data_IF_736132814277
#
_entry.id   IF_736132814277
#
_cell.length_a   1.000
_cell.length_b   1.000
_cell.length_c   1.000
_cell.angle_alpha   90.00
_cell.angle_beta   90.00
_cell.angle_gamma   90.00
#
_symmetry.space_group_name_H-M   'P 1'
#
loop_
_entity.id
_entity.type
_entity.pdbx_description
1 polymer ?
#
# COMPACT_ATOMS: atom_id res chain seq x y z
N UNK A 1 -7.61 39.54 16.32
CA UNK A 1 -8.72 39.42 17.63
C UNK A 1 -8.02 38.03 18.56
N UNK A 2 -7.43 37.91 19.53
CA UNK A 2 -7.17 37.11 20.02
C UNK A 2 -8.08 35.69 20.70
N UNK A 3 -8.09 34.77 20.23
CA UNK A 3 -8.80 33.29 20.76
C UNK A 3 -9.38 33.27 22.40
N UNK A 4 -7.98 34.21 23.22
CA UNK A 4 -8.89 34.20 24.41
C UNK A 4 -9.75 34.97 24.52
N UNK A 5 -10.35 36.20 24.03
CA UNK A 5 -11.11 37.10 24.54
C UNK A 5 -12.63 36.98 23.76
N UNK A 6 -12.48 35.62 22.79
CA UNK A 6 -13.72 34.92 22.35
C UNK A 6 -14.43 34.14 22.45
N UNK A 7 -13.46 33.11 23.83
CA UNK A 7 -13.65 32.84 25.00
C UNK A 7 -14.44 33.22 26.15
N UNK A 8 -13.90 34.36 26.47
CA UNK A 8 -14.95 34.73 28.22
C UNK A 8 -16.09 35.49 27.19
N UNK A 9 -15.72 35.84 26.11
CA UNK A 9 -17.47 36.70 25.34
C UNK A 9 -18.42 35.31 25.25
N UNK A 10 -17.98 34.58 25.37
CA UNK A 10 -19.08 33.14 25.13
C UNK A 10 -19.13 32.77 26.42
N UNK A 11 -18.64 32.48 27.63
CA UNK A 11 -18.80 32.48 28.80
C UNK A 11 -19.56 32.93 29.48
N UNK A 12 -19.79 34.69 29.34
CA UNK A 12 -20.47 35.68 29.99
C UNK A 12 -22.40 35.45 29.08
N UNK A 13 -21.91 35.27 27.81
CA UNK A 13 -23.07 35.45 27.39
C UNK A 13 -24.18 33.93 27.60
N UNK A 14 -23.61 32.83 28.07
CA UNK A 14 -24.65 31.48 27.77
C UNK A 14 -25.00 31.05 29.41
N UNK A 15 -23.87 31.45 30.83
CA UNK A 15 -24.65 31.68 31.68
C UNK A 15 -26.04 31.92 32.03
N UNK A 16 -26.05 33.48 31.95
CA UNK A 16 -27.23 33.90 32.63
C UNK A 16 -28.71 33.57 31.39
N UNK A 17 -28.51 32.90 30.35
CA UNK A 17 -29.71 32.24 30.00
C UNK A 17 -30.00 30.33 30.29
N UNK A 18 -28.69 30.17 30.91
CA UNK A 18 -28.86 28.52 30.95
C UNK A 18 -29.31 28.60 32.86
N UNK A 19 -29.10 29.77 33.45
CA UNK A 19 -29.95 29.84 34.66
C UNK A 19 -31.01 29.92 34.60
N UNK A 20 -31.61 30.55 33.90
CA UNK A 20 -33.37 30.92 33.87
C UNK A 20 -34.17 29.64 33.09
N UNK A 21 -33.27 28.64 32.48
CA UNK A 21 -33.79 27.70 31.87
C UNK A 21 -33.95 26.34 33.30
N UNK A 22 -33.04 26.14 34.21
CA UNK A 22 -32.99 25.08 35.14
C UNK A 22 -34.18 25.61 35.81
N UNK A 23 -34.54 27.22 36.38
CA UNK A 23 -36.01 27.35 37.21
C UNK A 23 -37.23 26.94 36.69
N UNK A 24 -37.41 26.88 35.97
CA UNK A 24 -38.86 26.05 34.95
C UNK A 24 -38.81 24.92 34.96
N UNK A 25 -37.92 23.95 35.48
CA UNK A 25 -37.94 22.33 35.11
C UNK A 25 -38.70 21.58 36.71
N UNK A 26 -39.11 22.77 37.47
CA UNK A 26 -39.89 21.93 38.41
C UNK A 26 -41.69 22.10 38.35
N UNK A 27 -42.04 21.56 37.23
CA UNK A 27 -43.05 20.41 37.95
C UNK A 27 -44.06 19.85 36.87
N UNK A 28 -44.29 18.59 36.91
CA UNK A 28 -44.87 17.45 35.93
C UNK A 28 -44.21 16.58 35.52
N UNK A 29 -44.97 15.67 35.30
CA UNK A 29 -44.62 14.10 34.92
C UNK A 29 -43.50 13.44 33.26
N UNK A 30 -42.91 15.06 32.90
CA UNK A 30 -42.34 14.40 31.87
C UNK A 30 -40.45 14.64 31.69
N UNK A 31 -39.92 14.55 33.09
CA UNK A 31 -38.99 14.30 33.22
C UNK A 31 -38.10 13.03 32.56
N UNK A 32 -38.67 11.84 32.85
CA UNK A 32 -38.57 10.54 32.62
C UNK A 32 -38.53 10.46 30.53
N UNK A 33 -39.14 11.03 29.80
CA UNK A 33 -38.66 11.63 28.57
C UNK A 33 -37.66 12.16 28.24
N UNK A 34 -37.60 13.31 28.97
CA UNK A 34 -36.73 14.29 28.87
C UNK A 34 -35.43 13.30 29.10
N UNK A 35 -35.20 13.01 30.27
CA UNK A 35 -33.76 12.69 30.37
C UNK A 35 -33.49 11.35 29.38
N UNK A 36 -34.19 10.78 28.75
CA UNK A 36 -34.24 9.27 27.93
C UNK A 36 -33.70 9.70 27.14
N UNK A 37 -34.32 10.71 26.20
CA UNK A 37 -34.01 11.55 25.13
C UNK A 37 -32.69 11.65 25.08
N UNK A 38 -31.97 12.74 26.00
CA UNK A 38 -31.05 13.31 26.17
C UNK A 38 -29.81 12.13 25.97
N UNK A 39 -30.00 11.28 27.18
CA UNK A 39 -29.11 9.89 27.15
C UNK A 39 -29.02 9.28 25.60
N UNK A 40 -30.10 9.13 24.70
CA UNK A 40 -30.39 8.50 23.43
C UNK A 40 -29.21 9.23 22.72
N UNK A 41 -29.55 10.34 22.35
CA UNK A 41 -28.99 11.70 21.72
C UNK A 41 -26.98 11.40 22.20
N UNK A 42 -27.04 11.79 23.29
CA UNK A 42 -25.59 10.96 23.91
C UNK A 42 -24.69 10.11 23.51
N UNK A 43 -25.26 8.94 23.25
CA UNK A 43 -25.08 7.79 23.20
C UNK A 43 -24.74 7.65 21.62
N UNK A 44 -25.63 8.23 20.84
CA UNK A 44 -25.56 8.50 19.57
C UNK A 44 -24.29 9.03 18.66
N UNK A 45 -24.35 10.63 19.58
CA UNK A 45 -23.14 11.47 19.34
C UNK A 45 -22.18 10.33 19.83
N UNK A 46 -21.81 10.00 21.13
CA UNK A 46 -20.81 8.84 21.05
C UNK A 46 -20.18 7.78 19.94
N UNK A 47 -21.81 7.44 19.47
CA UNK A 47 -21.63 5.96 18.56
C UNK A 47 -20.91 6.74 17.32
N UNK A 48 -21.17 7.86 16.95
CA UNK A 48 -21.01 8.82 15.58
C UNK A 48 -19.75 9.44 15.90
N UNK A 49 -18.94 9.80 16.86
CA UNK A 49 -17.72 10.51 16.83
C UNK A 49 -16.77 8.49 16.82
N UNK A 50 -17.11 7.54 17.42
CA UNK A 50 -16.56 6.61 17.40
C UNK A 50 -16.03 5.95 15.95
N UNK A 51 -17.70 5.99 15.41
CA UNK A 51 -17.42 5.71 13.90
C UNK A 51 -16.17 6.78 13.13
N UNK A 52 -16.38 7.76 13.33
CA UNK A 52 -15.71 9.05 12.87
C UNK A 52 -14.36 8.72 13.24
N UNK A 53 -13.53 8.60 14.06
CA UNK A 53 -12.43 8.11 14.88
C UNK A 53 -12.39 7.01 14.18
N UNK A 54 -13.01 5.76 14.09
CA UNK A 54 -12.95 4.43 13.18
C UNK A 54 -12.53 4.76 11.97
N UNK A 55 -13.20 5.56 11.35
CA UNK A 55 -12.45 6.15 10.03
C UNK A 55 -10.87 6.39 9.58
N UNK A 56 -10.23 6.98 11.02
CA UNK A 56 -8.66 7.31 10.85
C UNK A 56 -8.00 5.70 10.87
N UNK A 57 -7.81 5.48 9.98
CA UNK A 57 -6.72 3.76 9.85
C UNK A 57 -6.18 3.35 10.43
N UNK A 58 -6.27 1.92 10.99
CA UNK A 58 -5.47 1.40 12.05
C UNK A 58 -3.82 2.08 11.80
N UNK A 59 -3.36 2.74 13.14
CA UNK A 59 -1.74 2.64 13.59
C UNK A 59 -1.24 1.52 13.88
N UNK A 60 -0.20 1.22 12.82
CA UNK A 60 0.36 0.08 12.30
C UNK A 60 1.34 -0.09 13.69
N UNK A 61 1.45 -1.37 14.09
CA UNK A 61 2.31 -1.76 15.20
C UNK A 61 3.26 -1.08 14.92
N UNK A 62 4.03 -0.62 16.09
CA UNK A 62 4.90 0.12 16.47
C UNK A 62 6.36 -0.23 16.94
N UNK A 63 6.41 -1.73 16.74
CA UNK A 63 7.73 -2.47 16.80
C UNK A 63 8.54 -2.63 15.48
N UNK A 64 8.15 -2.43 14.27
CA UNK A 64 9.18 -1.62 13.18
C UNK A 64 9.10 -0.04 13.25
N UNK A 65 10.34 0.40 12.71
CA UNK A 65 10.75 1.89 12.87
C UNK A 65 9.85 2.68 11.97
N UNK A 66 9.23 3.54 12.79
CA UNK A 66 8.18 4.39 11.49
C UNK A 66 8.20 4.49 10.19
N UNK A 67 7.41 3.92 9.31
CA UNK A 67 7.97 3.52 7.87
C UNK A 67 7.07 4.54 7.16
N UNK A 68 6.80 5.79 6.93
CA UNK A 68 5.85 6.25 6.03
C UNK A 68 5.46 5.67 4.96
N UNK A 69 3.59 5.20 4.83
CA UNK A 69 3.76 4.34 3.76
C UNK A 69 2.68 5.59 2.90
N UNK A 70 2.61 5.19 1.45
CA UNK A 70 2.11 6.50 0.45
C UNK A 70 1.20 5.09 -0.14
N UNK A 71 0.01 5.42 -0.66
CA UNK A 71 -0.66 4.20 -1.43
C UNK A 71 -1.84 3.74 -1.16
N UNK A 72 -1.57 2.29 -1.50
CA UNK A 72 -2.96 1.10 -1.22
C UNK A 72 -2.39 0.36 -0.19
N UNK A 73 -3.49 -0.64 1.04
CA UNK A 73 -2.61 -1.62 1.07
C UNK A 73 -3.84 -3.13 0.90
N UNK A 74 -3.33 -3.97 0.60
CA UNK A 74 -4.34 -5.49 0.06
C UNK A 74 -5.48 -5.22 1.10
N UNK A 75 -6.14 -4.92 0.58
CA UNK A 75 -7.98 -5.40 0.57
C UNK A 75 -8.81 -3.72 0.63
N UNK A 76 -8.10 -2.80 -0.03
CA UNK A 76 -8.57 -1.36 0.39
C UNK A 76 -9.29 -1.32 -0.92
N UNK A 77 -10.06 0.04 -0.53
CA UNK A 77 -11.39 0.26 -1.71
C UNK A 77 -10.39 1.23 -2.52
N UNK A 78 -9.92 1.28 -3.71
CA UNK A 78 -9.35 1.88 -4.97
C UNK A 78 -10.03 2.64 -4.73
N UNK A 79 -11.55 2.80 -5.60
CA UNK A 79 -12.28 4.08 -5.14
C UNK A 79 -12.20 5.41 -3.92
N UNK A 80 -12.17 4.39 -2.49
CA UNK A 80 -11.86 5.01 -1.58
C UNK A 80 -10.72 5.99 -1.64
N UNK A 81 -9.68 5.09 -1.57
CA UNK A 81 -8.25 5.85 -1.69
C UNK A 81 -8.53 6.85 -3.01
N UNK A 82 -8.75 6.38 -4.14
CA UNK A 82 -9.04 7.95 -5.10
C UNK A 82 -9.65 9.07 -4.89
N UNK A 83 -11.01 9.00 -3.86
CA UNK A 83 -11.51 10.03 -3.30
C UNK A 83 -10.72 10.84 -2.25
N UNK A 84 -9.82 9.84 -1.63
CA UNK A 84 -9.11 10.44 -0.79
C UNK A 84 -7.97 11.75 -0.68
N UNK A 85 -6.90 10.64 -2.15
CA UNK A 85 -6.04 11.27 -2.76
C UNK A 85 -6.54 12.89 -3.44
N UNK A 86 -7.74 12.50 -4.03
CA UNK A 86 -8.29 13.99 -4.46
C UNK A 86 -8.49 14.79 -3.30
N UNK A 87 -9.35 14.24 -2.55
CA UNK A 87 -9.57 15.42 -1.26
C UNK A 87 -8.40 16.53 -0.73
N UNK A 88 -7.25 14.84 -0.56
CA UNK A 88 -5.73 16.03 0.14
C UNK A 88 -5.25 16.75 -0.55
N UNK A 89 -5.02 16.35 -1.99
CA UNK A 89 -4.47 17.52 -3.58
C UNK A 89 -5.53 18.76 -3.24
N UNK A 90 -6.84 18.72 -3.25
CA UNK A 90 -7.14 20.17 -3.26
C UNK A 90 -7.02 20.77 -1.72
N UNK A 91 -6.82 19.99 -0.65
CA UNK A 91 -6.55 20.78 0.63
C UNK A 91 -5.16 21.18 0.27
N UNK A 92 -4.57 20.82 -0.13
CA UNK A 92 -2.85 21.15 -0.07
C UNK A 92 -2.92 23.33 -0.10
N UNK A 93 -2.52 23.49 0.98
CA UNK A 93 -2.18 24.71 0.89
C UNK A 93 -1.46 25.54 -0.03
N UNK A 94 -1.79 26.50 -0.70
CA UNK A 94 -1.48 27.64 -1.36
C UNK A 94 0.00 27.57 -1.42
N UNK A 95 0.88 27.94 -2.72
CA UNK A 95 2.15 28.15 -2.68
C UNK A 95 2.36 29.11 -1.82
N UNK A 96 3.60 29.12 -0.79
CA UNK A 96 3.79 30.13 0.06
C UNK A 96 5.18 31.33 -0.92
N UNK A 97 4.93 32.26 -0.98
CA UNK A 97 5.91 33.05 -1.80
C UNK A 97 7.75 33.03 -2.03
N UNK A 98 8.19 31.89 -0.85
CA UNK A 98 9.12 31.39 -0.89
C UNK A 98 9.20 30.19 -1.56
N UNK A 99 10.16 29.68 -2.49
CA UNK A 99 10.10 28.43 -2.93
C UNK A 99 10.57 27.34 -2.55
N UNK A 100 9.39 27.31 -1.61
CA UNK A 100 9.42 25.91 -0.75
C UNK A 100 9.93 24.30 -1.57
N UNK A 101 10.66 24.10 -1.54
CA UNK A 101 11.05 22.14 -1.60
C UNK A 101 9.88 21.73 -1.70
N UNK A 102 9.14 21.37 -2.98
CA UNK A 102 8.29 20.54 -3.45
C UNK A 102 7.47 19.67 -2.64
N UNK A 103 6.67 19.16 -2.53
CA UNK A 103 5.59 18.22 -1.76
C UNK A 103 6.66 17.36 -2.84
N UNK A 104 6.64 15.73 -2.12
CA UNK A 104 6.13 14.75 -2.85
C UNK A 104 4.57 14.32 -3.04
N UNK A 105 4.54 13.37 -4.17
CA UNK A 105 3.50 12.77 -4.13
C UNK A 105 3.57 11.61 -4.96
N UNK A 106 2.45 10.40 -4.80
CA UNK A 106 2.45 9.32 -5.40
C UNK A 106 1.24 9.77 -6.70
N UNK A 107 1.99 9.67 -7.79
CA UNK A 107 0.98 9.45 -9.19
C UNK A 107 0.60 8.16 -9.97
N UNK A 108 -0.51 7.90 -10.13
CA UNK A 108 -1.37 6.58 -10.23
C UNK A 108 -1.45 6.76 -11.60
N UNK A 109 -1.18 6.09 -12.83
CA UNK A 109 -1.26 6.30 -13.67
C UNK A 109 -2.85 5.38 -14.61
N UNK A 110 -3.67 5.44 -15.36
CA UNK A 110 -4.90 5.31 -15.64
C UNK A 110 -4.39 3.78 -16.61
N UNK A 111 -3.65 3.50 -16.96
CA UNK A 111 -2.91 2.62 -17.74
C UNK A 111 -1.63 2.57 -18.28
N UNK A 112 -0.98 1.26 -18.39
CA UNK A 112 0.50 1.41 -18.35
C UNK A 112 1.04 2.13 -19.90
N UNK A 113 2.41 3.01 -19.33
CA UNK A 113 2.40 3.62 -20.48
C UNK A 113 3.67 2.91 -20.82
N UNK A 114 4.41 3.41 -22.00
CA UNK A 114 6.00 2.84 -22.02
C UNK A 114 6.56 3.93 -22.33
N UNK A 115 8.18 3.90 -21.66
CA UNK A 115 9.07 5.34 -21.05
C UNK A 115 8.99 6.35 -21.79
N UNK A 116 9.01 6.42 -23.07
CA UNK A 116 8.58 7.82 -24.05
C UNK A 116 7.21 8.23 -23.88
N UNK A 117 5.86 7.35 -23.44
CA UNK A 117 4.77 8.69 -23.19
C UNK A 117 4.74 8.96 -21.71
N UNK A 118 6.19 8.59 -20.96
CA UNK A 118 6.04 9.71 -19.46
C UNK A 118 6.44 10.74 -19.76
N UNK A 119 7.15 11.77 -20.81
CA UNK A 119 7.09 13.15 -20.77
C UNK A 119 5.59 13.70 -21.13
N UNK A 120 4.75 13.35 -21.92
CA UNK A 120 3.32 13.80 -21.79
C UNK A 120 2.71 13.62 -20.56
N UNK A 121 3.24 12.97 -19.50
CA UNK A 121 2.59 13.19 -18.18
C UNK A 121 3.84 14.06 -17.18
N UNK A 122 4.73 13.81 -17.29
CA UNK A 122 5.41 14.52 -15.92
C UNK A 122 6.58 15.44 -16.57
N UNK A 123 6.51 16.22 -17.69
CA UNK A 123 7.63 16.70 -18.29
C UNK A 123 8.42 18.28 -17.01
N UNK A 124 7.17 18.84 -16.74
CA UNK A 124 6.88 19.83 -15.71
C UNK A 124 7.65 19.63 -13.97
N UNK A 125 7.98 18.02 -14.12
CA UNK A 125 7.80 17.56 -12.72
C UNK A 125 9.26 16.99 -12.16
N UNK A 126 9.79 17.25 -11.57
CA UNK A 126 10.84 16.17 -11.10
C UNK A 126 10.72 14.71 -10.69
N UNK A 127 10.71 13.72 -11.75
CA UNK A 127 10.45 12.78 -11.19
C UNK A 127 11.41 11.87 -10.01
N UNK A 128 11.34 11.54 -9.25
CA UNK A 128 12.11 10.45 -8.53
C UNK A 128 12.29 8.89 -8.83
N UNK A 129 11.35 8.46 -8.68
CA UNK A 129 11.05 7.04 -9.04
C UNK A 129 9.78 6.71 -10.19
N UNK A 130 9.83 5.70 -11.26
CA UNK A 130 8.58 5.25 -11.93
C UNK A 130 8.19 3.80 -11.23
N UNK A 131 6.99 3.18 -11.33
CA UNK A 131 6.86 1.87 -10.64
C UNK A 131 6.66 0.80 -11.98
N UNK A 132 7.01 -0.21 -12.58
CA UNK A 132 6.71 -0.80 -13.58
C UNK A 132 6.68 -1.99 -13.56
N UNK A 133 5.59 -2.86 -14.01
CA UNK A 133 5.39 -4.26 -14.28
C UNK A 133 4.97 -4.80 -16.15
N UNK A 134 5.61 -5.88 -16.30
CA UNK A 134 5.33 -6.32 -17.68
C UNK A 134 3.52 -6.83 -17.49
N UNK A 135 2.42 -6.07 -17.70
CA UNK A 135 1.35 -6.72 -17.63
C UNK A 135 0.94 -8.29 -18.92
N UNK A 136 1.77 -8.88 -18.31
CA UNK A 136 0.72 -10.54 -18.81
C UNK A 136 -0.35 -10.94 -18.18
N UNK A 137 -1.42 -11.22 -19.36
CA UNK A 137 -3.05 -11.54 -18.60
C UNK A 137 -2.87 -12.96 -18.16
N UNK A 138 -3.19 -12.80 -16.65
CA UNK A 138 -3.31 -14.38 -16.03
C UNK A 138 -2.38 -14.32 -15.52
N UNK A 139 -1.36 -13.45 -15.42
CA UNK A 139 0.06 -13.74 -14.63
C UNK A 139 0.49 -12.54 -13.40
N UNK A 140 1.11 -13.68 -12.69
CA UNK A 140 1.99 -12.48 -11.35
C UNK A 140 3.38 -12.01 -12.26
N UNK A 141 3.60 -11.19 -12.39
CA UNK A 141 4.65 -10.21 -12.80
C UNK A 141 5.57 -9.16 -11.44
N UNK A 142 6.67 -9.29 -11.70
CA UNK A 142 7.36 -8.72 -10.91
C UNK A 142 7.22 -7.31 -11.06
N UNK A 143 6.82 -6.53 -9.86
CA UNK A 143 7.30 -5.17 -9.65
C UNK A 143 8.32 -4.61 -9.57
N UNK A 144 8.72 -3.77 -10.13
CA UNK A 144 10.02 -3.30 -9.50
C UNK A 144 9.79 -1.53 -9.60
N UNK A 145 10.44 -1.07 -9.00
CA UNK A 145 11.02 0.42 -8.72
C UNK A 145 11.85 1.00 -9.42
N UNK A 146 11.84 1.56 -10.31
CA UNK A 146 13.09 2.23 -10.72
C UNK A 146 13.21 3.97 -10.80
N UNK A 147 14.44 4.06 -10.00
CA UNK A 147 14.99 5.55 -9.73
C UNK A 147 15.19 6.25 -10.88
N UNK A 148 14.29 7.61 -11.27
CA UNK A 148 14.30 8.03 -12.77
C UNK A 148 14.49 9.55 -12.31
N UNK A 149 16.05 9.81 -12.56
CA UNK A 149 15.63 11.53 -12.37
C UNK A 149 15.57 12.35 -14.13
N UNK A 150 16.29 11.54 -14.51
CA UNK A 150 16.11 11.61 -16.14
C UNK A 150 15.37 10.72 -17.24
N UNK A 151 13.87 11.02 -17.31
CA UNK A 151 13.36 10.47 -18.41
C UNK A 151 13.14 10.45 -19.37
N UNK A 152 12.84 10.27 -20.39
CA UNK A 152 12.65 8.80 -20.11
C UNK A 152 14.11 7.98 -19.84
N UNK A 153 15.08 8.46 -20.51
CA UNK A 153 16.86 7.73 -20.45
C UNK A 153 16.78 6.73 -19.54
N UNK A 154 16.57 7.25 -17.90
CA UNK A 154 17.61 6.26 -17.08
C UNK A 154 16.25 5.54 -17.15
N UNK A 155 14.52 5.16 -17.54
CA UNK A 155 13.79 4.60 -17.10
C UNK A 155 13.97 3.26 -18.44
N UNK A 156 14.09 3.83 -19.40
CA UNK A 156 15.15 3.39 -20.81
C UNK A 156 15.98 2.05 -20.58
N UNK A 157 17.59 2.79 -19.64
CA UNK A 157 18.63 1.99 -19.28
C UNK A 157 18.09 0.72 -18.67
N UNK A 158 17.18 0.75 -17.26
CA UNK A 158 16.61 0.10 -16.06
C UNK A 158 16.06 -0.79 -16.73
N UNK A 159 15.51 -0.49 -18.23
CA UNK A 159 14.15 -1.96 -19.03
C UNK A 159 15.50 -2.67 -19.53
N UNK A 160 16.32 -2.16 -20.01
CA UNK A 160 17.75 -2.78 -20.51
C UNK A 160 18.34 -4.28 -19.36
N UNK A 161 18.71 -3.15 -18.06
CA UNK A 161 19.30 -3.89 -17.30
C UNK A 161 17.94 -5.19 -16.74
N UNK A 162 16.74 -4.50 -16.36
CA UNK A 162 15.62 -5.94 -16.16
C UNK A 162 15.54 -6.92 -17.20
N UNK A 163 16.12 -6.73 -18.54
CA UNK A 163 15.18 -7.54 -19.90
C UNK A 163 16.92 -8.61 -19.63
N UNK A 164 17.95 -8.25 -19.20
CA UNK A 164 19.16 -9.17 -18.74
C UNK A 164 19.14 -9.63 -17.60
N UNK A 165 18.50 -9.27 -16.76
CA UNK A 165 18.24 -9.90 -15.13
C UNK A 165 17.24 -10.90 -15.67
N UNK A 166 15.70 -10.52 -16.15
CA UNK A 166 15.26 -11.72 -16.64
C UNK A 166 15.52 -12.96 -17.71
N UNK A 167 16.28 -12.45 -18.25
CA UNK A 167 16.98 -13.37 -19.23
C UNK A 167 17.78 -14.62 -18.30
N UNK A 168 18.39 -14.26 -17.33
CA UNK A 168 19.43 -15.06 -16.65
C UNK A 168 18.51 -15.83 -15.89
N UNK A 169 16.97 -15.12 -14.99
CA UNK A 169 16.36 -15.82 -14.13
C UNK A 169 15.49 -17.09 -15.20
N UNK A 170 15.09 -16.63 -16.44
CA UNK A 170 14.47 -17.69 -17.17
C UNK A 170 15.41 -18.94 -17.34
N UNK A 171 16.85 -18.65 -18.01
CA UNK A 171 17.58 -19.33 -17.86
C UNK A 171 18.04 -20.54 -16.58
N UNK A 172 17.39 -19.69 -15.29
CA UNK A 172 18.06 -20.58 -14.15
C UNK A 172 17.14 -21.45 -13.68
N UNK A 173 15.78 -20.89 -14.07
CA UNK A 173 14.49 -21.83 -14.19
C UNK A 173 14.77 -23.10 -14.93
N UNK A 174 14.84 -23.23 -16.31
CA UNK A 174 15.15 -23.72 -17.02
C UNK A 174 15.99 -25.09 -16.64
N UNK A 175 16.64 -24.14 -15.96
CA UNK A 175 17.88 -25.45 -15.66
C UNK A 175 17.77 -26.12 -14.48
N UNK A 176 16.84 -25.50 -13.11
CA UNK A 176 15.91 -26.26 -12.30
C UNK A 176 15.21 -27.28 -12.77
N UNK A 177 14.32 -26.60 -13.67
CA UNK A 177 13.42 -27.87 -14.13
C UNK A 177 13.63 -28.82 -14.95
N UNK A 178 14.67 -28.82 -15.77
CA UNK A 178 15.53 -30.01 -16.19
C UNK A 178 16.36 -31.13 -15.11
N UNK A 179 16.50 -30.29 -14.20
CA UNK A 179 17.24 -31.06 -12.65
C UNK A 179 16.17 -31.66 -11.71
N UNK A 180 15.24 -31.51 -11.98
CA UNK A 180 13.45 -32.15 -11.03
C UNK A 180 13.39 -33.38 -11.98
N UNK A 181 13.68 -34.05 -11.38
CA UNK A 181 13.19 -35.72 -11.81
C UNK A 181 12.05 -36.27 -11.31
N UNK A 182 11.90 -36.05 -9.90
CA UNK A 182 10.85 -36.98 -9.45
C UNK A 182 9.57 -36.53 -8.48
N UNK A 183 9.64 -34.95 -8.96
CA UNK A 183 8.59 -33.92 -8.92
C UNK A 183 8.08 -32.83 -10.07
N UNK A 184 6.89 -33.71 -10.59
CA UNK A 184 6.34 -33.36 -11.80
C UNK A 184 5.58 -31.95 -11.33
N UNK A 185 4.97 -31.76 -10.33
CA UNK A 185 4.43 -30.64 -9.88
C UNK A 185 5.43 -29.09 -9.87
N UNK A 186 6.63 -29.52 -9.01
CA UNK A 186 7.50 -28.23 -8.72
C UNK A 186 8.18 -28.04 -10.14
N UNK A 187 8.56 -28.99 -11.25
CA UNK A 187 8.91 -28.96 -12.53
C UNK A 187 8.01 -28.02 -13.22
N UNK A 188 6.84 -28.50 -12.90
CA UNK A 188 5.75 -27.52 -13.55
C UNK A 188 5.92 -25.66 -13.25
N UNK A 189 6.37 -25.70 -11.91
CA UNK A 189 6.29 -24.17 -11.34
C UNK A 189 7.90 -23.96 -12.16
N UNK A 190 8.88 -24.29 -12.20
CA UNK A 190 10.15 -23.99 -12.67
C UNK A 190 9.96 -23.60 -14.20
N UNK A 191 9.22 -24.39 -14.92
CA UNK A 191 8.84 -24.01 -16.55
C UNK A 191 7.71 -23.16 -16.37
N UNK A 192 6.98 -22.95 -15.70
CA UNK A 192 6.08 -21.83 -15.63
C UNK A 192 6.89 -20.34 -15.25
N UNK A 193 7.48 -20.31 -14.52
CA UNK A 193 8.22 -19.29 -14.10
C UNK A 193 9.47 -18.93 -14.73
N UNK A 194 10.31 -19.72 -16.12
CA UNK A 194 10.86 -19.57 -17.15
C UNK A 194 10.24 -19.07 -18.31
N UNK A 195 8.86 -19.19 -18.02
CA UNK A 195 8.03 -19.18 -19.40
C UNK A 195 7.84 -17.41 -18.56
N UNK A 196 7.15 -16.84 -18.03
CA UNK A 196 6.99 -15.50 -17.31
C UNK A 196 8.04 -14.88 -17.53
N UNK A 197 9.60 -15.13 -16.45
CA UNK A 197 10.54 -14.63 -16.63
C UNK A 197 11.18 -14.46 -18.40
N UNK A 198 11.21 -15.12 -18.95
CA UNK A 198 11.27 -15.26 -20.57
C UNK A 198 10.56 -14.22 -21.52
N UNK A 199 9.22 -14.15 -20.89
CA UNK A 199 8.36 -13.21 -21.62
C UNK A 199 8.65 -11.54 -20.95
N UNK A 200 8.94 -11.67 -19.44
CA UNK A 200 9.39 -10.63 -19.59
C UNK A 200 10.39 -9.92 -19.72
N UNK A 201 11.36 -10.63 -19.76
CA UNK A 201 12.51 -10.50 -20.64
C UNK A 201 12.15 -9.46 -22.16
N UNK A 202 11.62 -10.11 -22.60
CA UNK A 202 11.27 -9.98 -23.55
C UNK A 202 10.48 -8.81 -24.23
N UNK A 203 9.54 -8.01 -23.06
CA UNK A 203 9.01 -7.47 -23.14
C UNK A 203 9.78 -5.85 -22.76
N UNK A 204 10.81 -6.14 -21.81
CA UNK A 204 11.58 -5.33 -21.66
C UNK A 204 12.42 -4.77 -22.86
N UNK A 205 12.63 -5.90 -23.27
CA UNK A 205 13.74 -5.32 -24.33
C UNK A 205 12.79 -4.69 -25.71
N UNK A 206 11.60 -4.73 -25.66
CA UNK A 206 11.04 -4.43 -27.02
C UNK A 206 10.25 -3.09 -26.54
N UNK A 207 10.61 -2.47 -24.98
CA UNK A 207 10.50 -1.09 -24.41
C UNK A 207 8.89 -1.17 -23.99
N UNK A 208 8.40 -2.35 -23.66
CA UNK A 208 6.88 -2.35 -23.25
C UNK A 208 6.35 -1.25 -22.80
N UNK A 209 4.92 -0.85 -22.67
CA UNK A 209 3.99 -0.30 -22.01
C UNK A 209 3.69 -0.90 -20.67
N UNK A 210 4.93 -0.70 -19.67
CA UNK A 210 5.04 -1.40 -18.16
C UNK A 210 5.07 -0.10 -17.03
N UNK A 211 5.13 1.17 -17.21
CA UNK A 211 5.28 2.16 -15.87
C UNK A 211 3.67 1.93 -16.02
N UNK A 212 3.13 2.27 -14.39
CA UNK A 212 1.77 2.44 -14.48
C UNK A 212 1.91 3.64 -13.02
N UNK A 213 2.87 3.92 -12.91
CA UNK A 213 3.08 4.78 -11.54
C UNK A 213 4.50 6.22 -11.36
N UNK A 214 4.33 6.83 -10.95
CA UNK A 214 5.27 7.54 -10.60
C UNK A 214 5.53 8.32 -9.19
N UNK A 215 6.64 8.32 -8.43
CA UNK A 215 6.89 9.42 -7.20
C UNK A 215 7.32 10.85 -7.96
N UNK A 216 6.90 11.84 -7.68
CA UNK A 216 7.36 13.04 -7.80
C UNK A 216 7.42 14.23 -7.23
N UNK A 217 8.01 15.10 -7.02
CA UNK A 217 8.29 16.45 -6.29
C UNK A 217 8.01 17.30 -6.86
N UNK A 218 6.93 18.41 -6.27
CA UNK A 218 6.48 19.23 -7.39
C UNK A 218 5.68 20.37 -6.50
N UNK A 219 5.59 21.33 -6.64
CA UNK A 219 4.59 22.49 -6.01
C UNK A 219 2.77 22.09 -5.96
N UNK A 220 2.29 22.34 -5.27
CA UNK A 220 0.57 22.02 -4.80
C UNK A 220 0.23 22.71 -6.29
N UNK A 221 0.23 23.64 -7.17
CA UNK A 221 -0.04 23.70 -7.88
C UNK A 221 -0.05 23.06 -9.41
N UNK A 222 1.66 22.67 -9.79
CA UNK A 222 2.30 21.73 -10.28
C UNK A 222 1.33 20.56 -10.34
N UNK A 223 0.97 19.80 -9.12
CA UNK A 223 0.56 18.75 -9.13
C UNK A 223 -0.80 18.84 -9.13
N UNK A 224 -1.72 19.46 -9.36
CA UNK A 224 -3.06 19.93 -9.30
C UNK A 224 -3.26 19.94 -11.34
N UNK A 225 -2.12 20.39 -11.24
CA UNK A 225 -1.95 20.73 -13.14
C UNK A 225 -1.66 19.12 -13.55
N UNK A 226 -1.15 18.49 -12.65
CA UNK A 226 -0.57 17.01 -13.15
C UNK A 226 -2.12 15.56 -12.91
N UNK A 227 -2.66 16.12 -12.31
CA UNK A 227 -4.10 15.52 -11.66
C UNK A 227 -4.95 15.97 -12.61
N UNK A 228 -5.00 16.97 -13.93
CA UNK A 228 -5.77 17.09 -15.00
C UNK A 228 -5.50 16.47 -15.96
N UNK A 229 -4.65 15.72 -15.93
CA UNK A 229 -3.82 15.01 -17.51
C UNK A 229 -4.41 13.76 -17.30
N UNK A 230 -4.54 13.42 -18.95
CA UNK A 230 -5.73 12.16 -18.91
C UNK A 230 -5.60 10.81 -18.85
N UNK A 231 -3.82 10.87 -18.73
CA UNK A 231 -3.20 9.46 -18.51
C UNK A 231 -3.01 9.49 -16.53
N UNK A 232 -3.40 10.37 -15.80
CA UNK A 232 -3.35 10.40 -14.31
C UNK A 232 -4.66 9.89 -13.65
N UNK A 233 -4.54 8.88 -13.25
CA UNK A 233 -5.62 8.26 -12.34
C UNK A 233 -6.32 9.17 -10.82
N UNK A 234 -4.71 9.44 -10.37
CA UNK A 234 -4.93 10.05 -9.09
C UNK A 234 -3.37 10.52 -8.75
N UNK A 235 -3.63 11.47 -8.08
CA UNK A 235 -2.21 12.38 -7.39
C UNK A 235 -2.15 12.19 -5.84
N UNK A 236 -1.55 11.58 -5.00
CA UNK A 236 -1.36 11.15 -3.78
C UNK A 236 -0.63 12.23 -2.85
N UNK A 237 -1.07 13.45 -2.46
CA UNK A 237 0.33 14.34 -1.86
C UNK A 237 0.59 13.49 -0.55
N UNK A 238 2.18 13.10 -0.33
CA UNK A 238 2.66 12.98 0.72
C UNK A 238 3.22 13.87 1.72
N UNK A 239 2.81 15.02 1.99
CA UNK A 239 3.50 16.22 2.56
C UNK A 239 4.28 15.35 3.70
N UNK A 240 3.91 14.37 4.63
CA UNK A 240 4.61 13.95 5.50
C UNK A 240 6.38 13.09 5.22
N UNK A 241 6.05 13.00 3.51
CA UNK A 241 7.59 12.56 3.38
C UNK A 241 8.62 13.12 2.93
N UNK A 242 9.87 12.82 3.79
CA UNK A 242 10.93 13.66 3.80
C UNK A 242 12.08 12.94 3.63
N UNK A 243 12.04 11.81 3.38
CA UNK A 243 12.66 10.99 2.76
C UNK A 243 12.67 9.72 2.28
N UNK A 244 13.16 9.76 1.02
CA UNK A 244 12.42 8.19 0.01
C UNK A 244 12.82 7.03 0.25
N UNK A 245 13.98 6.66 0.91
CA UNK A 245 14.80 5.68 1.92
C UNK A 245 13.90 5.49 2.72
N UNK A 246 12.90 5.87 3.45
CA UNK A 246 12.21 5.51 4.65
C UNK A 246 10.87 5.34 4.03
N UNK A 247 10.27 5.49 3.01
CA UNK A 247 8.94 5.55 2.65
C UNK A 247 8.70 4.37 1.62
N UNK A 248 7.86 3.63 1.87
CA UNK A 248 6.84 2.52 1.38
C UNK A 248 6.22 2.99 0.21
N UNK A 249 5.96 3.18 -1.10
CA UNK A 249 5.03 3.43 -2.01
C UNK A 249 4.05 2.14 -2.38
N UNK A 250 3.04 2.21 -2.36
CA UNK A 250 2.18 0.94 -3.29
C UNK A 250 1.17 1.72 -3.88
N UNK A 251 1.49 2.23 -4.89
CA UNK A 251 0.46 2.39 -5.82
C UNK A 251 -0.77 1.68 -6.63
N UNK A 252 -2.10 1.82 -6.59
CA UNK A 252 -2.66 0.15 -7.40
C UNK A 252 -2.22 0.26 -8.77
N UNK A 253 -2.56 -0.91 -9.07
CA UNK A 253 -2.50 -0.95 -10.65
C UNK A 253 -3.67 -0.74 -11.24
N UNK A 254 -3.51 -0.47 -12.91
CA UNK A 254 -4.71 -0.40 -13.83
C UNK A 254 -5.61 -1.17 -13.90
N UNK A 255 -5.19 -2.28 -13.26
CA UNK A 255 -6.76 -3.55 -13.34
C UNK A 255 -7.46 -3.12 -12.00
N UNK A 256 -6.77 -2.84 -11.07
CA UNK A 256 -7.62 -2.69 -9.69
C UNK A 256 -8.36 -1.74 -9.65
N UNK A 257 -9.72 -2.15 -10.09
CA UNK A 257 -10.70 -0.95 -9.98
C UNK A 257 -11.79 -0.55 -8.28
N UNK A 258 -11.75 -1.75 -8.35
CA UNK A 258 -12.73 -1.87 -7.15
C UNK A 258 -12.09 -2.10 -5.71
N UNK A 259 -11.02 -3.29 -5.35
CA UNK A 259 -10.20 -3.53 -4.32
C UNK A 259 -9.20 -3.88 -4.57
N UNK A 260 -7.66 -3.40 -3.55
CA UNK A 260 -6.81 -3.84 -3.94
C UNK A 260 -6.38 -5.45 -3.89
N UNK A 261 -5.99 -6.72 -4.43
CA UNK A 261 -5.86 -7.63 -4.91
C UNK A 261 -4.24 -8.19 -5.66
N UNK A 262 -4.20 -8.89 -4.92
CA UNK A 262 -2.46 -9.74 -6.03
C UNK A 262 -3.42 -9.75 -7.19
N UNK A 263 -2.49 -9.86 -8.16
CA UNK A 263 -2.83 -10.22 -9.80
C UNK A 263 -3.23 -11.33 -9.63
N UNK A 264 -4.22 -12.46 -10.28
CA UNK A 264 -4.47 -13.50 -10.40
C UNK A 264 -3.19 -14.32 -11.29
N UNK A 265 -2.59 -15.70 -10.92
CA UNK A 265 -2.03 -16.18 -11.26
C UNK A 265 -2.59 -17.64 -11.44
N UNK A 266 -3.16 -18.06 -13.10
CA UNK A 266 -4.23 -18.83 -13.49
C UNK A 266 -3.09 -19.76 -13.90
N UNK A 267 -2.06 -19.82 -13.99
CA UNK A 267 -1.50 -20.82 -14.60
C UNK A 267 -0.50 -21.99 -12.89
N UNK A 268 -0.76 -21.14 -11.95
CA UNK A 268 -0.58 -22.10 -10.72
C UNK A 268 -1.54 -23.18 -10.17
N UNK A 269 -2.09 -24.47 -9.86
CA UNK A 269 -2.54 -25.11 -9.28
C UNK A 269 -3.30 -24.25 -8.59
N UNK A 270 -4.67 -23.74 -8.27
CA UNK A 270 -5.54 -23.63 -7.15
C UNK A 270 -4.90 -24.08 -5.38
N UNK A 271 -4.13 -23.16 -4.75
CA UNK A 271 -3.89 -23.54 -3.45
C UNK A 271 -5.41 -23.60 -2.69
N UNK A 272 -6.22 -24.87 -2.80
CA UNK A 272 -7.39 -25.46 -2.77
C UNK A 272 -7.77 -24.69 -0.86
N UNK A 273 -8.33 -23.48 -1.39
CA UNK A 273 -9.26 -23.33 0.30
C UNK A 273 -10.01 -23.97 0.71
N UNK A 274 -9.64 -24.68 1.10
CA UNK A 274 -10.42 -25.74 2.17
C UNK A 274 -11.91 -25.42 2.01
N UNK A 275 -12.69 -25.74 1.67
CA UNK A 275 -14.14 -25.20 1.57
C UNK A 275 -14.61 -25.14 2.91
N UNK A 276 -14.84 -23.85 3.53
CA UNK A 276 -15.47 -23.39 4.78
C UNK A 276 -16.90 -24.40 4.63
N UNK A 277 -16.84 -25.35 5.24
CA UNK A 277 -17.89 -26.19 5.97
C UNK A 277 -19.66 -25.36 5.92
N UNK A 278 -20.30 -25.95 4.52
CA UNK A 278 -21.77 -25.24 4.47
C UNK A 278 -22.10 -25.18 5.96
N UNK A 279 -23.18 -24.56 6.02
CA UNK A 279 -24.06 -24.75 7.56
C UNK A 279 -24.92 -25.95 7.14
N UNK A 280 -25.43 -26.72 8.04
CA UNK A 280 -26.52 -27.89 7.35
C UNK A 280 -28.08 -26.96 7.76
N UNK A 281 -28.68 -27.31 6.50
CA UNK A 281 -29.92 -27.31 6.24
C UNK A 281 -30.90 -27.66 6.79
N UNK A 282 -31.85 -26.69 7.80
CA UNK A 282 -32.92 -27.40 8.69
C UNK A 282 -33.76 -28.08 8.17
N UNK A 283 -34.45 -28.94 8.32
CA UNK A 283 -35.34 -29.54 8.10
C UNK A 283 -35.84 -31.35 8.01
N UNK A 284 -37.42 -31.85 8.76
CA UNK A 284 -37.32 -32.15 9.86
C UNK A 284 -37.17 -33.81 9.98
N UNK A 285 -38.08 -33.89 11.34
CA UNK A 285 -37.51 -35.77 11.70
C UNK A 285 -38.70 -36.17 11.56
N UNK A 286 -38.95 -37.74 10.94
CA UNK A 286 -39.82 -38.10 12.09
C UNK A 286 -39.31 -40.13 11.98
N UNK A 287 -39.12 -40.14 13.39
CA UNK A 287 -39.42 -41.89 14.30
C UNK A 287 -38.04 -42.88 13.99
N UNK A 288 -37.34 -42.85 15.26
CA UNK A 288 -37.33 -44.40 15.85
C UNK A 288 -37.09 -45.90 15.20
N UNK A 289 -35.39 -45.86 15.22
CA UNK A 289 -35.23 -47.16 16.05
C UNK A 289 -33.89 -47.50 15.94
N UNK A 290 -33.17 -47.53 17.44
CA UNK A 290 -32.77 -48.79 17.37
C UNK A 290 -31.90 -49.68 17.37
N UNK A 291 -30.42 -49.05 17.59
CA UNK A 291 -29.72 -50.51 18.43
C UNK A 291 -28.24 -49.81 18.53
N UNK A 292 -28.12 -50.44 19.56
CA UNK A 292 -26.73 -50.74 20.65
C UNK A 292 -25.44 -50.38 19.73
N UNK A 293 -24.41 -49.80 20.20
CA UNK A 293 -22.69 -50.35 20.48
C UNK A 293 -21.64 -49.70 20.44
N UNK A 294 -20.55 -49.50 21.89
CA UNK A 294 -20.06 -48.22 21.75
C UNK A 294 -18.71 -47.67 21.95
N UNK A 295 -18.00 -46.53 21.64
CA UNK A 295 -16.93 -45.78 21.49
C UNK A 295 -15.46 -47.13 21.78
N UNK A 296 -14.67 -46.55 20.78
CA UNK A 296 -13.14 -46.77 21.40
C UNK A 296 -12.80 -45.58 21.64
N UNK A 297 -11.97 -45.76 22.52
CA UNK A 297 -11.19 -44.16 22.98
C UNK A 297 -10.00 -43.92 21.91
N UNK A 298 -9.72 -42.82 21.52
CA UNK A 298 -8.58 -42.15 21.10
C UNK A 298 -7.93 -40.83 21.95
N UNK A 299 -6.69 -41.60 22.49
CA UNK A 299 -5.51 -41.29 23.33
C UNK A 299 -5.24 -40.13 22.07
N UNK A 300 -5.13 -39.00 22.51
CA UNK A 300 -4.38 -37.30 22.40
C UNK A 300 -2.94 -37.66 22.54
N UNK A 301 -1.99 -37.96 22.26
CA UNK A 301 -0.71 -37.08 23.29
C UNK A 301 -0.41 -35.89 22.28
N UNK A 302 -0.58 -34.78 23.36
CA UNK A 302 -0.14 -33.36 23.04
C UNK A 302 1.62 -33.02 22.84
N UNK A 303 2.36 -32.92 22.15
CA UNK A 303 3.27 -32.02 22.37
C UNK A 303 3.64 -30.90 22.64
N UNK A 304 4.24 -30.71 24.08
CA UNK A 304 4.99 -30.07 25.12
C UNK A 304 6.05 -28.98 24.25
N UNK A 305 6.37 -27.74 24.49
CA UNK A 305 6.94 -26.64 23.85
C UNK A 305 8.45 -26.91 24.50
N UNK A 306 9.39 -27.30 23.38
CA UNK A 306 10.71 -26.89 23.68
C UNK A 306 11.49 -25.32 22.86
N UNK A 307 11.49 -24.58 24.26
CA UNK A 307 12.57 -23.98 24.42
C UNK A 307 13.66 -23.70 23.20
N UNK A 308 13.46 -22.53 22.76
CA UNK A 308 13.98 -21.28 22.00
C UNK A 308 15.69 -21.44 22.94
N UNK A 309 16.43 -21.46 22.15
CA UNK A 309 18.02 -21.11 22.59
C UNK A 309 18.13 -20.23 21.42
N UNK A 310 18.21 -19.19 22.18
CA UNK A 310 19.11 -17.91 21.77
C UNK A 310 20.62 -18.21 21.33
N UNK A 311 20.80 -17.31 20.15
CA UNK A 311 22.45 -17.31 19.87
C UNK A 311 22.41 -16.34 19.39
N UNK A 312 23.00 -15.46 20.63
CA UNK A 312 24.09 -13.89 20.17
C UNK A 312 25.08 -13.59 18.43
N UNK A 313 25.13 -12.78 18.09
CA UNK A 313 26.07 -12.42 17.83
C UNK A 313 27.65 -11.79 17.79
N UNK A 314 28.79 -11.38 17.18
CA UNK A 314 29.37 -11.93 15.97
C UNK A 314 31.05 -12.06 16.40
N UNK A 315 31.84 -12.11 15.42
CA UNK A 315 32.79 -11.80 15.57
C UNK A 315 33.17 -10.55 14.31
N UNK A 316 33.88 -9.33 14.69
CA UNK A 316 34.13 -8.85 13.72
C UNK A 316 35.41 -8.87 13.05
N UNK A 317 35.50 -8.56 11.60
CA UNK A 317 36.53 -8.42 10.83
C UNK A 317 36.94 -7.30 10.22
N UNK A 318 38.06 -6.75 11.01
CA UNK A 318 39.10 -5.58 10.78
C UNK A 318 39.50 -6.02 9.17
N UNK A 319 39.48 -5.15 8.76
CA UNK A 319 40.99 -4.90 7.35
C UNK A 319 40.97 -3.56 7.13
N UNK A 320 42.25 -3.33 7.76
CA UNK A 320 42.47 -1.78 7.42
C UNK A 320 43.11 -1.62 6.28
N UNK A 321 43.44 -0.30 5.86
CA UNK A 321 43.56 0.32 4.80
C UNK A 321 45.36 0.24 4.64
N UNK A 322 46.01 -0.56 3.50
CA UNK A 322 47.29 0.33 3.18
C UNK A 322 47.20 0.85 1.96
N UNK A 323 48.08 2.34 2.61
CA UNK A 323 49.05 3.52 1.34
C UNK A 323 49.80 3.01 0.38
N UNK A 324 49.70 3.64 -0.82
CA UNK A 324 50.47 3.60 -1.75
C UNK A 324 50.65 4.15 -2.84
N UNK A 325 50.58 4.99 -3.59
CA UNK A 325 50.85 5.19 -4.79
C UNK A 325 50.64 6.83 -5.68
N UNK A 326 50.94 7.53 -4.92
CA UNK A 326 51.57 9.11 -5.59
C UNK A 326 51.50 8.87 -7.22
N UNK A 327 50.63 9.24 -7.98
CA UNK A 327 51.09 9.74 -8.97
C UNK A 327 50.99 10.53 -10.00
N UNK A 328 51.16 12.21 -9.56
CA UNK A 328 50.86 13.46 -9.85
C UNK A 328 51.09 13.37 -11.92
N UNK A 329 50.34 13.51 -12.50
CA UNK A 329 50.51 14.05 -14.27
C UNK A 329 49.79 15.49 -14.35
N UNK A 330 50.00 16.55 -14.74
CA UNK A 330 50.05 17.70 -15.00
C UNK A 330 49.58 17.67 -16.80
N UNK A 331 48.55 18.55 -16.72
CA UNK A 331 48.14 18.68 -18.70
C UNK A 331 49.00 19.47 -19.36
N UNK A 332 49.23 19.00 -20.56
CA UNK A 332 49.87 19.82 -21.82
C UNK A 332 48.92 20.62 -22.32
N UNK A 333 49.08 21.71 -22.27
CA UNK A 333 48.59 22.86 -23.27
C UNK A 333 49.86 22.56 -24.22
N UNK A 334 48.70 22.87 -25.63
CA UNK A 334 49.34 23.34 -27.08
C UNK A 334 48.49 23.41 -28.22
#
# INVERSE_FOLDING_TARGET
MRAGDLLRQIDQRLLPLLSRTVARLGETSSRSRVLTGTALLSVTAVLLAAVWAADDGPVGDSTVGEVTRVGVVDGDSVPGYLRAAAADLAALPAPSATPADGTYALVSLDHYLPPQGLDAVFRDVSVSAVFGRVPLPGRQTEIVRIPAQRVPDDVVAAMTELADRKEREAADYRARAAATTDDAELRQVYASGAEVAAAEASAYRAGCACVYAAVVRAQPATLRAVASRRAVRAVDPAPEVRRLDRTVFTPPLPEQRDVVRPPADAALPEQTTSPSESPPAVSPSPTARESSEPAPTVTEPSPTPEQQRSSAPPPTLTTSPDESGERTAQPIES
#
